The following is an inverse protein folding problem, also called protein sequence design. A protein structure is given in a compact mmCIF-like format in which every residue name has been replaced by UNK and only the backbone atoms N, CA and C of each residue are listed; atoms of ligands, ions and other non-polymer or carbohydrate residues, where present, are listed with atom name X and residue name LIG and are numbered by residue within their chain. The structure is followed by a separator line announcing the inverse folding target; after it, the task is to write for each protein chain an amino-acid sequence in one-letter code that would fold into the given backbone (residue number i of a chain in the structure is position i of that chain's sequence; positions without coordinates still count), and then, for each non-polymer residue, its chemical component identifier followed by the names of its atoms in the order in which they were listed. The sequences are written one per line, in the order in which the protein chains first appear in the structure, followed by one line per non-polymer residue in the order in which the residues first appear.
data_IF_349360376028
#
_entry.id   IF_349360376028
#
_cell.length_a   1.000
_cell.length_b   1.000
_cell.length_c   1.000
_cell.angle_alpha   90.00
_cell.angle_beta   90.00
_cell.angle_gamma   90.00
#
_symmetry.space_group_name_H-M   'P 1'
#
loop_
_entity.id
_entity.type
_entity.pdbx_description
1 polymer ?
#
# COMPACT_ATOMS: atom_id res chain seq x y z
N UNK A 1 18.66 4.64 -18.96
CA UNK A 1 17.12 4.48 -18.58
C UNK A 1 16.20 5.15 -19.35
N UNK A 2 14.74 4.75 -19.54
CA UNK A 2 14.13 5.20 -20.00
C UNK A 2 12.85 6.10 -18.96
N UNK A 3 12.65 7.06 -19.65
CA UNK A 3 11.23 7.94 -18.52
C UNK A 3 10.22 7.33 -18.78
N UNK A 4 9.34 6.20 -18.44
CA UNK A 4 8.10 5.66 -18.97
C UNK A 4 7.10 6.38 -17.80
N UNK A 5 5.47 6.12 -18.03
CA UNK A 5 4.38 6.83 -16.96
C UNK A 5 3.93 5.62 -16.53
N UNK A 6 3.79 5.62 -15.21
CA UNK A 6 2.97 4.33 -14.25
C UNK A 6 2.05 4.07 -15.10
N UNK A 7 0.71 4.26 -15.98
CA UNK A 7 -0.07 3.97 -16.88
C UNK A 7 0.48 3.51 -17.98
N UNK A 8 1.75 2.87 -18.33
CA UNK A 8 2.38 2.40 -19.64
C UNK A 8 2.71 1.58 -19.11
N UNK A 9 3.14 0.99 -17.65
CA UNK A 9 3.59 -0.52 -16.88
C UNK A 9 3.13 -1.07 -16.11
N UNK A 10 1.62 -0.32 -15.90
CA UNK A 10 1.06 -0.72 -14.67
C UNK A 10 -0.78 -0.57 -15.02
N UNK A 11 -1.64 -1.36 -14.31
CA UNK A 11 -2.97 -1.42 -14.49
C UNK A 11 -3.17 -0.65 -13.40
N UNK A 12 -4.26 0.73 -13.35
CA UNK A 12 -4.40 0.90 -11.84
C UNK A 12 -6.06 0.87 -11.72
N UNK A 13 -6.43 -0.12 -10.77
CA UNK A 13 -7.66 -0.34 -10.09
C UNK A 13 -8.04 0.34 -8.78
N UNK A 14 -8.77 0.47 -8.67
CA UNK A 14 -9.78 1.47 -7.49
C UNK A 14 -11.31 0.40 -6.76
N UNK A 15 -10.75 0.45 -5.48
CA UNK A 15 -11.79 0.08 -5.02
C UNK A 15 -13.32 0.77 -4.84
N UNK A 16 -14.59 -0.01 -4.22
CA UNK A 16 -15.53 0.90 -3.73
C UNK A 16 -15.79 0.22 -2.43
N UNK A 17 -16.63 0.99 -1.54
CA UNK A 17 -17.16 0.48 -0.24
C UNK A 17 -18.32 -0.14 -0.25
N UNK A 18 -18.87 -1.21 -0.21
CA UNK A 18 -20.13 -1.66 -0.06
C UNK A 18 -21.36 -0.96 0.82
N UNK A 19 -22.58 -0.73 0.51
CA UNK A 19 -23.45 -0.20 1.63
C UNK A 19 -23.11 -0.92 3.28
N UNK A 20 -22.87 0.28 3.64
CA UNK A 20 -22.30 -0.72 5.64
C UNK A 20 -23.65 -1.11 6.53
N UNK A 21 -24.70 -0.36 5.61
CA UNK A 21 -25.80 -0.99 6.88
C UNK A 21 -26.36 -1.85 6.51
N UNK A 22 -25.76 -2.64 5.21
CA UNK A 22 -26.45 -4.17 5.01
C UNK A 22 -25.53 -5.07 5.03
N UNK A 23 -25.88 -5.97 5.94
CA UNK A 23 -24.93 -6.48 7.18
C UNK A 23 -24.46 -8.19 5.84
N UNK A 24 -25.09 -8.44 5.16
CA UNK A 24 -25.12 -9.61 4.11
C UNK A 24 -23.90 -9.85 3.22
N UNK A 25 -23.25 -7.93 2.97
CA UNK A 25 -22.42 -7.53 2.64
C UNK A 25 -21.21 -8.17 3.13
N UNK A 26 -21.24 -7.86 4.63
CA UNK A 26 -20.16 -7.79 5.38
C UNK A 26 -19.42 -8.80 6.05
N UNK A 27 -18.65 -9.46 6.77
CA UNK A 27 -18.40 -10.47 7.36
C UNK A 27 -18.29 -12.10 7.06
N UNK A 28 -17.44 -11.62 5.63
CA UNK A 28 -17.24 -12.85 4.82
C UNK A 28 -15.63 -13.22 4.88
N UNK A 29 -15.61 -14.29 3.97
CA UNK A 29 -13.91 -14.76 4.00
C UNK A 29 -12.85 -13.73 3.13
N UNK A 30 -13.37 -12.97 2.25
CA UNK A 30 -13.11 -11.95 0.98
C UNK A 30 -12.12 -10.50 1.48
N UNK A 31 -10.64 -10.47 2.11
CA UNK A 31 -10.09 -9.62 2.45
C UNK A 31 -10.68 -8.44 1.74
N UNK A 32 -11.21 -6.93 2.40
CA UNK A 32 -11.79 -5.71 2.20
C UNK A 32 -10.49 -4.71 2.75
N UNK A 33 -9.62 -4.00 2.24
CA UNK A 33 -8.87 -2.89 2.96
C UNK A 33 -8.83 -1.84 2.96
N UNK A 34 -8.92 -0.45 4.16
CA UNK A 34 -8.87 0.59 3.63
C UNK A 34 -7.71 1.25 4.32
N UNK A 35 -7.38 2.41 3.57
CA UNK A 35 -5.83 3.08 4.46
C UNK A 35 -5.96 2.93 5.99
N UNK A 36 -6.22 2.95 6.46
CA UNK A 36 -6.37 2.94 8.33
C UNK A 36 -5.72 1.95 8.75
N UNK A 37 -5.48 0.85 7.96
CA UNK A 37 -5.20 -0.67 8.14
C UNK A 37 -3.64 -0.21 7.90
N UNK A 38 -3.13 0.63 6.94
CA UNK A 38 -2.23 0.59 6.08
C UNK A 38 -1.04 1.66 7.47
N UNK A 39 0.21 1.53 7.65
CA UNK A 39 1.18 2.00 8.53
C UNK A 39 2.60 2.65 7.90
N UNK A 40 3.17 3.68 8.55
CA UNK A 40 4.90 3.92 7.63
C UNK A 40 5.35 2.37 7.88
N UNK A 41 5.28 1.58 8.16
CA UNK A 41 5.83 0.34 8.47
C UNK A 41 5.23 -0.76 7.62
N UNK A 42 4.37 -0.76 7.41
CA UNK A 42 3.33 -1.80 6.44
C UNK A 42 4.44 -2.10 4.94
N UNK A 43 4.77 -3.30 4.84
CA UNK A 43 5.57 -3.63 3.88
C UNK A 43 4.74 -4.67 2.59
N UNK A 44 4.13 -5.77 3.19
CA UNK A 44 3.08 -6.83 3.08
C UNK A 44 2.13 -6.48 3.16
N UNK A 45 0.59 -6.44 3.04
CA UNK A 45 -0.74 -6.91 3.26
C UNK A 45 -1.09 -8.06 3.04
N UNK A 46 -1.47 -9.07 4.51
CA UNK A 46 -1.77 -10.66 4.04
C UNK A 46 -2.98 -11.06 4.48
N UNK A 47 -3.55 -9.68 5.43
CA UNK A 47 -4.95 -9.97 5.80
C UNK A 47 -5.87 -8.41 6.09
N UNK A 48 -6.50 -8.40 5.79
CA UNK A 48 -7.87 -7.00 6.13
C UNK A 48 -8.46 -7.14 7.81
N UNK A 49 -8.63 -6.15 8.35
CA UNK A 49 -9.65 -6.15 9.40
C UNK A 49 -11.10 -6.23 9.38
N UNK A 50 -11.09 -5.88 7.91
CA UNK A 50 -13.02 -5.82 7.43
C UNK A 50 -13.14 -7.06 6.82
N UNK A 51 -13.88 -7.87 6.45
CA UNK A 51 -13.64 -8.93 5.39
C UNK A 51 -15.59 -8.63 4.67
N UNK A 52 -15.71 -9.11 3.63
CA UNK A 52 -17.05 -8.76 2.64
C UNK A 52 -17.24 -10.53 1.78
N UNK A 53 -18.29 -10.27 1.75
CA UNK A 53 -18.80 -11.40 1.19
C UNK A 53 -18.80 -11.85 -0.55
N UNK A 54 -19.07 -12.52 -0.83
CA UNK A 54 -19.54 -12.58 -2.22
C UNK A 54 -20.81 -11.65 -2.73
N UNK A 55 -21.75 -11.76 -1.55
CA UNK A 55 -22.90 -11.03 -2.36
C UNK A 55 -22.89 -9.50 -2.32
N UNK A 56 -21.75 -9.35 -1.71
CA UNK A 56 -21.41 -7.47 -1.02
C UNK A 56 -20.52 -7.25 -2.46
N UNK A 57 -19.74 -8.44 -2.97
CA UNK A 57 -18.78 -8.40 -4.02
C UNK A 57 -19.60 -7.89 -5.16
N UNK A 58 -20.57 -8.75 -5.78
CA UNK A 58 -21.92 -8.68 -6.59
C UNK A 58 -22.71 -7.43 -6.93
N UNK A 59 -22.99 -7.47 -5.59
CA UNK A 59 -23.97 -6.26 -5.86
C UNK A 59 -22.88 -4.45 -5.72
N UNK A 60 -21.75 -4.85 -5.77
CA UNK A 60 -21.08 -3.57 -6.13
C UNK A 60 -20.14 -3.47 -7.04
N UNK A 61 -20.27 -4.72 -7.70
CA UNK A 61 -18.90 -4.65 -8.98
C UNK A 61 -17.77 -4.78 -8.60
N UNK A 62 -17.30 -5.18 -7.34
CA UNK A 62 -16.01 -5.05 -6.74
C UNK A 62 -15.22 -6.09 -7.68
N UNK A 63 -13.86 -5.01 -8.56
CA UNK A 63 -13.04 -6.34 -8.56
C UNK A 63 -11.89 -6.71 -7.84
N UNK A 64 -11.19 -7.82 -7.75
CA UNK A 64 -10.33 -8.00 -7.00
C UNK A 64 -9.03 -7.54 -7.24
N UNK A 65 -7.44 -7.52 -7.02
CA UNK A 65 -6.75 -7.14 -7.41
C UNK A 65 -5.46 -8.41 -6.74
N UNK A 66 -4.73 -8.72 -7.56
CA UNK A 66 -4.25 -9.89 -7.47
C UNK A 66 -2.63 -9.89 -6.48
N UNK A 67 -2.18 -10.41 -5.51
CA UNK A 67 -1.05 -10.68 -5.36
C UNK A 67 0.38 -10.12 -6.02
N UNK A 68 1.07 -9.54 -5.18
CA UNK A 68 2.50 -8.77 -5.69
C UNK A 68 1.62 -7.20 -6.18
N UNK A 69 0.55 -6.87 -6.18
CA UNK A 69 -0.15 -5.55 -6.22
C UNK A 69 0.33 -4.55 -5.68
N UNK A 70 0.96 -3.25 -5.83
CA UNK A 70 1.23 -2.24 -5.50
C UNK A 70 0.29 -1.26 -4.73
N UNK A 71 0.15 -1.73 -3.48
CA UNK A 71 -1.56 -0.98 -3.20
C UNK A 71 -0.89 0.78 -2.45
N UNK A 72 -1.67 1.59 -3.31
CA UNK A 72 -1.59 3.12 -2.86
C UNK A 72 -2.42 3.93 -2.30
N UNK A 73 -2.59 4.38 -0.92
CA UNK A 73 -3.71 5.48 -0.72
C UNK A 73 -3.68 6.83 -1.19
N UNK A 74 -4.76 6.67 -1.69
CA UNK A 74 -5.03 8.21 -2.75
C UNK A 74 -5.90 8.99 -2.06
N UNK A 75 -6.37 8.99 -0.70
CA UNK A 75 -6.80 10.10 0.46
C UNK A 75 -6.65 9.46 1.37
N UNK A 76 -6.28 10.61 2.90
CA UNK A 76 -6.62 10.51 4.14
C UNK A 76 -5.64 9.10 4.59
N UNK A 77 -4.63 9.23 4.58
CA UNK A 77 -4.05 10.15 4.10
C UNK A 77 -3.29 10.04 2.34
N UNK A 78 -2.38 10.91 1.65
CA UNK A 78 -2.22 10.12 0.36
C UNK A 78 -1.01 9.58 0.59
N UNK A 79 -0.66 8.50 0.27
CA UNK A 79 0.93 8.20 0.01
C UNK A 79 1.60 7.22 0.90
N UNK A 80 0.59 6.46 1.47
CA UNK A 80 0.36 5.12 2.07
C UNK A 80 0.68 3.56 1.16
N UNK A 81 1.58 2.98 1.48
CA UNK A 81 2.26 1.91 0.35
C UNK A 81 2.41 0.67 0.85
N UNK A 82 2.07 0.15 0.05
CA UNK A 82 2.28 -1.64 0.30
C UNK A 82 2.17 -2.28 -0.79
N UNK A 83 2.68 -4.30 -0.83
CA UNK A 83 2.41 -4.41 -1.22
C UNK A 83 0.59 -6.11 -0.97
N UNK A 84 0.38 -6.01 -1.97
CA UNK A 84 -0.56 -7.25 -1.73
C UNK A 84 -0.12 -8.62 -1.71
N UNK A 85 -0.04 -9.65 -0.51
CA UNK A 85 0.46 -10.81 -0.18
C UNK A 85 -0.31 -11.75 -0.95
N UNK A 86 -1.85 -11.77 -0.96
CA UNK A 86 -2.56 -12.17 -1.55
C UNK A 86 -3.70 -11.42 -2.53
N UNK A 87 -4.87 -12.34 -3.07
CA UNK A 87 -6.01 -11.64 -3.91
C UNK A 87 -6.65 -10.84 -2.43
N UNK A 88 -7.09 -9.40 -3.15
CA UNK A 88 -7.65 -8.84 -1.75
C UNK A 88 -8.91 -7.56 -2.80
N UNK A 89 -9.85 -6.88 -1.51
CA UNK A 89 -10.46 -5.83 -2.41
C UNK A 89 -9.70 -4.69 -1.38
N UNK A 90 -10.20 -3.38 -2.06
CA UNK A 90 -9.97 -2.25 -0.95
C UNK A 90 -11.81 -1.33 -1.43
N UNK A 91 -11.38 -0.47 -0.47
CA UNK A 91 -12.32 0.82 -0.64
C UNK A 91 -11.87 1.91 -1.60
N UNK A 92 -12.58 2.81 -1.36
CA UNK A 92 -12.32 3.90 -3.10
C UNK A 92 -10.73 4.74 -2.94
N UNK A 93 -10.62 4.53 -1.72
CA UNK A 93 -9.16 5.15 -0.81
C UNK A 93 -7.95 4.65 -1.61
N UNK A 94 -8.10 3.95 -2.53
CA UNK A 94 -6.97 2.96 -3.31
C UNK A 94 -6.63 3.52 -4.43
N UNK A 95 -5.35 4.08 -5.24
CA UNK A 95 -5.63 3.61 -6.35
C UNK A 95 -3.96 2.52 -6.81
N UNK A 96 -4.52 1.18 -6.62
CA UNK A 96 -3.73 0.10 -6.95
C UNK A 96 -3.09 -0.30 -7.95
N UNK A 97 -1.92 -0.27 -7.71
CA UNK A 97 -1.02 -0.72 -9.11
C UNK A 97 -0.84 -1.98 -9.15
N UNK A 98 -1.01 -2.69 -10.35
CA UNK A 98 -1.16 -4.28 -11.00
C UNK A 98 0.12 -4.07 -12.28
N UNK A 99 1.58 -4.97 -11.89
CA UNK A 99 2.33 -4.17 -12.05
C UNK A 99 2.28 -5.25 -13.64
N UNK A 100 2.82 -4.65 -14.75
CA UNK A 100 3.28 -5.33 -15.80
C UNK A 100 4.63 -6.25 -15.69
N UNK A 101 4.80 -6.98 -16.86
CA UNK A 101 6.24 -7.45 -17.05
C UNK A 101 7.60 -6.83 -16.93
N UNK A 102 7.25 -5.39 -17.28
CA UNK A 102 8.34 -4.55 -17.35
C UNK A 102 8.59 -3.67 -15.84
N UNK A 103 7.82 -3.91 -15.01
CA UNK A 103 8.36 -3.36 -13.76
C UNK A 103 8.16 -4.23 -12.64
N UNK A 104 9.06 -3.74 -11.82
CA UNK A 104 9.12 -5.03 -10.61
C UNK A 104 8.85 -4.12 -9.72
N UNK A 105 7.42 -5.41 -8.85
CA UNK A 105 6.61 -4.92 -8.03
C UNK A 105 7.24 -4.12 -6.78
N UNK A 106 8.00 -4.45 -5.90
CA UNK A 106 8.94 -3.98 -4.79
C UNK A 106 9.85 -2.95 -5.26
N UNK A 107 10.38 -3.02 -6.57
CA UNK A 107 11.05 -1.74 -7.07
C UNK A 107 10.13 -0.28 -7.48
N UNK A 108 8.74 -0.55 -7.48
CA UNK A 108 7.51 0.44 -7.95
C UNK A 108 7.23 0.70 -6.15
N UNK A 109 6.85 0.16 -5.37
CA UNK A 109 7.15 0.41 -4.18
C UNK A 109 7.92 1.46 -3.51
N UNK A 110 9.56 1.03 -3.41
CA UNK A 110 10.40 1.64 -3.03
C UNK A 110 10.23 2.94 -3.55
N UNK A 111 10.04 3.17 -5.06
CA UNK A 111 9.61 4.88 -5.64
C UNK A 111 8.38 5.32 -5.37
N UNK A 112 7.12 4.79 -5.50
CA UNK A 112 6.14 5.18 -4.46
C UNK A 112 6.12 5.45 -2.91
N UNK A 113 7.15 4.54 -2.04
CA UNK A 113 7.23 5.27 -0.42
C UNK A 113 8.69 6.25 -0.80
N UNK A 114 8.85 6.35 -1.75
CA UNK A 114 10.53 7.31 -1.60
C UNK A 114 9.58 8.86 -1.49
N UNK A 115 8.88 9.08 -2.36
CA UNK A 115 7.80 9.64 -3.48
C UNK A 115 7.09 10.20 -2.38
N UNK A 116 6.39 10.03 -1.21
CA UNK A 116 5.35 9.92 -0.56
C UNK A 116 5.29 12.11 -0.92
N UNK A 117 6.14 12.84 -0.32
CA UNK A 117 5.82 14.38 -0.82
C UNK A 117 5.75 14.92 -1.99
N UNK A 118 6.02 14.19 -2.59
CA UNK A 118 5.50 14.42 -4.34
C UNK A 118 4.26 14.06 -4.65
N UNK A 119 3.95 12.84 -4.13
CA UNK A 119 2.09 12.42 -4.03
C UNK A 119 1.60 13.07 -3.16
N UNK A 120 1.82 13.69 -2.36
CA UNK A 120 0.79 14.70 -1.66
C UNK A 120 0.47 16.11 -2.32
N UNK A 121 1.78 16.14 -3.07
CA UNK A 121 1.83 17.71 -3.71
C UNK A 121 0.57 17.78 -4.99
N UNK A 122 0.74 16.33 -5.52
CA UNK A 122 -0.37 15.90 -6.62
C UNK A 122 -1.90 16.10 -6.46
N UNK A 123 -2.18 15.94 -5.05
CA UNK A 123 -3.49 15.67 -4.50
C UNK A 123 -4.30 17.15 -4.90
N UNK A 124 -5.79 16.91 -5.52
CA UNK A 124 -6.20 17.90 -5.35
C UNK A 124 -8.08 17.73 -4.41
N UNK A 125 -8.64 18.86 -4.42
CA UNK A 125 -9.69 18.66 -3.46
C UNK A 125 -9.17 20.24 -2.69
N UNK A 126 -10.17 21.15 -2.19
CA UNK A 126 -10.18 22.09 -0.83
C UNK A 126 -10.13 21.41 0.41
N UNK A 127 -11.32 20.87 0.39
CA UNK A 127 -11.23 19.92 2.16
C UNK A 127 -10.76 18.88 2.23
N UNK A 128 -11.01 17.79 1.13
CA UNK A 128 -10.24 16.41 0.91
C UNK A 128 -9.08 16.38 0.10
N UNK A 129 -7.99 16.64 0.04
CA UNK A 129 -7.22 15.96 -0.60
C UNK A 129 -6.87 14.68 -1.47
N UNK A 130 -6.76 14.48 -2.61
CA UNK A 130 -7.12 12.71 -3.33
C UNK A 130 -6.68 13.11 -4.62
N UNK A 131 -5.42 11.99 -4.94
CA UNK A 131 -5.24 11.97 -6.47
C UNK A 131 -5.94 10.92 -7.30
N UNK A 132 -6.37 11.64 -8.38
CA UNK A 132 -7.23 10.47 -9.26
C UNK A 132 -6.38 9.60 -10.06
N UNK A 133 -7.06 8.39 -10.91
CA UNK A 133 -6.33 8.06 -11.30
C UNK A 133 -5.78 8.17 -12.37
N UNK A 134 -6.15 9.05 -13.38
CA UNK A 134 -5.32 9.74 -14.24
C UNK A 134 -4.01 10.36 -13.86
N UNK A 135 -4.53 11.11 -12.26
CA UNK A 135 -2.76 11.40 -12.00
C UNK A 135 -1.68 10.41 -12.21
N UNK A 136 -2.48 9.44 -11.40
CA UNK A 136 -1.26 8.40 -10.99
C UNK A 136 -1.05 7.64 -12.33
N UNK A 137 -1.46 7.85 -12.96
CA UNK A 137 -0.97 7.23 -14.76
C UNK A 137 -0.03 7.60 -15.34
N UNK A 138 -0.56 9.52 -14.88
CA UNK A 138 0.53 10.07 -15.21
C UNK A 138 1.87 10.33 -14.50
N UNK A 139 2.13 10.13 -13.41
CA UNK A 139 3.18 9.62 -12.38
C UNK A 139 4.27 9.54 -13.43
N UNK A 140 6.00 9.72 -13.64
CA UNK A 140 7.39 9.59 -15.04
C UNK A 140 7.78 8.84 -13.37
N UNK A 141 8.01 7.94 -14.10
CA UNK A 141 9.25 6.69 -12.92
C UNK A 141 10.64 6.98 -13.94
N UNK A 142 11.71 6.85 -14.32
CA UNK A 142 12.76 6.17 -14.68
C UNK A 142 12.92 4.27 -14.66
N UNK A 143 12.69 3.90 -15.52
CA UNK A 143 12.89 2.47 -15.28
C UNK A 143 13.99 2.26 -16.06
N UNK A 144 14.68 1.32 -15.43
CA UNK A 144 15.72 0.56 -15.37
C UNK A 144 16.11 -0.88 -16.03
N UNK A 145 16.47 -1.24 -16.21
CA UNK A 145 16.53 -2.88 -16.61
C UNK A 145 15.99 -3.71 -15.82
N UNK A 146 15.57 -5.14 -15.72
CA UNK A 146 14.81 -5.81 -14.60
C UNK A 146 16.24 -5.99 -13.85
N UNK A 147 17.13 -6.84 -14.00
CA UNK A 147 18.55 -6.67 -12.65
C UNK A 147 18.92 -5.84 -12.36
N UNK A 148 18.72 -4.36 -13.19
CA UNK A 148 19.47 -3.19 -12.12
C UNK A 148 17.97 -2.74 -10.96
N UNK A 149 16.29 -3.00 -11.28
CA UNK A 149 15.36 -2.65 -10.59
C UNK A 149 15.35 -4.02 -9.51
N UNK A 150 15.39 -5.38 -9.38
CA UNK A 150 15.73 -5.96 -8.61
C UNK A 150 16.35 -5.88 -7.41
N UNK A 151 18.04 -5.50 -8.38
CA UNK A 151 19.16 -5.11 -7.18
C UNK A 151 18.85 -3.61 -6.43
N UNK A 152 18.05 -2.78 -7.41
CA UNK A 152 17.49 -1.25 -6.10
C UNK A 152 16.66 -2.06 -5.03
N UNK A 153 15.48 -2.70 -5.19
CA UNK A 153 14.89 -3.20 -4.43
C UNK A 153 15.57 -4.16 -3.11
N UNK A 154 16.08 -5.10 -3.85
CA UNK A 154 16.95 -5.68 -2.94
C UNK A 154 17.76 -5.02 -2.18
N UNK A 155 18.41 -4.26 -2.43
CA UNK A 155 19.01 -2.93 -1.44
C UNK A 155 18.32 -2.31 -0.05
N UNK A 156 17.29 -1.94 -1.22
CA UNK A 156 16.36 -0.93 -0.16
C UNK A 156 15.60 -1.62 0.63
N UNK A 157 15.16 -3.22 0.65
CA UNK A 157 14.44 -4.05 1.49
C UNK A 157 15.44 -4.37 2.71
N UNK A 158 16.86 -4.48 2.55
CA UNK A 158 17.94 -5.01 3.29
C UNK A 158 17.91 -3.61 4.24
N UNK A 159 18.14 -2.45 3.31
CA UNK A 159 18.36 -1.08 4.77
C UNK A 159 17.03 -1.26 5.62
N UNK A 160 15.69 -1.73 5.21
CA UNK A 160 14.52 -1.56 5.69
C UNK A 160 14.16 -2.41 6.78
N UNK A 161 14.57 -3.49 6.62
CA UNK A 161 14.75 -4.71 7.65
C UNK A 161 15.94 -4.79 8.91
N UNK A 162 16.89 -3.82 8.52
CA UNK A 162 17.81 -3.38 9.54
C UNK A 162 17.15 -2.29 9.95
N UNK A 163 16.40 -0.79 9.55
CA UNK A 163 15.93 -0.21 10.15
C UNK A 163 14.93 -1.02 11.27
N UNK A 164 14.13 -1.73 10.91
CA UNK A 164 13.24 -2.06 11.64
C UNK A 164 13.71 -3.04 12.49
N UNK A 165 14.48 -4.12 12.84
CA UNK A 165 15.20 -4.71 13.43
C UNK A 165 15.76 -4.04 14.70
N UNK A 166 16.30 -2.70 14.37
CA UNK A 166 16.94 -1.54 15.26
C UNK A 166 15.75 -0.67 16.17
N UNK A 167 14.96 -0.57 15.48
CA UNK A 167 13.41 0.12 15.79
C UNK A 167 12.64 -1.06 17.13
N UNK A 168 13.05 -2.30 16.57
CA UNK A 168 12.42 -3.60 17.25
C UNK A 168 13.57 -3.54 18.93
N UNK A 169 14.96 -3.75 18.95
CA UNK A 169 15.84 -3.59 19.78
C UNK A 169 15.48 -2.01 20.72
N UNK A 170 15.83 -1.35 20.11
CA UNK A 170 15.69 0.33 21.04
C UNK A 170 14.41 -0.32 21.66
N UNK A 171 13.16 -0.39 21.29
CA UNK A 171 11.80 -1.02 22.11
C UNK A 171 11.96 -1.63 23.27
N UNK A 172 13.20 -2.49 22.97
CA UNK A 172 12.98 -3.54 24.05
C UNK A 172 14.03 -3.21 25.03
N UNK A 173 14.82 -2.84 24.88
CA UNK A 173 15.34 -1.74 25.50
C UNK A 173 14.90 -0.58 26.57
N UNK A 174 14.02 -0.15 26.11
CA UNK A 174 13.30 1.02 26.45
C UNK A 174 12.05 -0.11 27.59
N UNK A 175 11.79 -0.71 27.92
CA UNK A 175 11.19 -1.52 28.35
C UNK A 175 12.18 -2.40 29.48
N UNK A 176 12.89 -2.72 29.23
CA UNK A 176 13.80 -3.25 29.90
C UNK A 176 14.38 -2.15 31.05
N UNK A 177 14.65 -1.15 30.69
CA UNK A 177 15.21 0.57 31.68
C UNK A 177 13.52 0.56 32.07
N UNK A 178 12.54 0.21 31.74
CA UNK A 178 11.11 0.41 32.71
C UNK A 178 10.99 -0.02 33.34
N UNK A 179 11.18 -1.70 33.04
CA UNK A 179 11.07 -2.62 34.18
C UNK A 179 12.14 -2.20 35.29
N UNK A 180 13.28 -2.21 35.10
CA UNK A 180 14.14 -2.30 36.16
C UNK A 180 13.83 -1.26 36.96
N UNK A 181 13.14 0.06 36.71
CA UNK A 181 12.90 1.39 37.70
C UNK A 181 11.81 0.95 38.70
N UNK A 182 11.09 0.01 38.26
CA UNK A 182 9.88 -0.71 38.81
C UNK A 182 10.12 -1.30 39.79
N UNK A 183 11.53 -1.78 39.58
CA UNK A 183 11.77 -3.14 40.83
C UNK A 183 12.22 -2.10 41.85
N UNK A 184 12.67 -0.80 41.95
CA UNK A 184 13.44 -0.27 43.28
C UNK A 184 12.25 0.95 43.52
N UNK A 185 11.24 0.85 43.50
CA UNK A 185 10.14 1.38 44.03
C UNK A 185 9.20 0.48 45.14
#
# INVERSE_FOLDING_TARGET
MTRVRLGDVCTIVSGSTPKTEVPEYWDGDKDWITPAELSDDTYIVEESVRKITDVGISKTGLKPFPAGTVILSSRAPIGKVAIAGKEMYCNQGFKNLICSDKINNEYLYWFLKGNTRYLNSLGRGATFKEISKTIVENIEINLPSKPEQLHASTVLKRCWDIIALRKKQLHVLDELIKARFLIYE
#
